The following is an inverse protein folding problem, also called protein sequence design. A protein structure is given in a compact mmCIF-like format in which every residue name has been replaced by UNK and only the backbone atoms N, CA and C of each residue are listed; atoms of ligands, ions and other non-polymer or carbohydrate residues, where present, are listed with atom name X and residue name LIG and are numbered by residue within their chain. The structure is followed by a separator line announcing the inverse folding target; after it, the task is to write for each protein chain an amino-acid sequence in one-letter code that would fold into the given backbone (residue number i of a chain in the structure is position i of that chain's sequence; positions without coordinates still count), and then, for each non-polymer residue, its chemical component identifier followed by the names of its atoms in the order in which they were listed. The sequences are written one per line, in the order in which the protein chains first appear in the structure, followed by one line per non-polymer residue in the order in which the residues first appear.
data_IF_108588582015
#
_entry.id   IF_108588582015
#
_cell.length_a   1.000
_cell.length_b   1.000
_cell.length_c   1.000
_cell.angle_alpha   90.00
_cell.angle_beta   90.00
_cell.angle_gamma   90.00
#
_symmetry.space_group_name_H-M   'P 1'
#
loop_
_entity.id
_entity.type
_entity.pdbx_description
1 polymer ?
#
# COMPACT_ATOMS: atom_id res chain seq x y z
N UNK A 1 8.88 10.16 97.25
CA UNK A 1 8.83 8.71 96.68
C UNK A 1 9.95 7.98 95.52
N UNK A 2 10.66 7.44 96.18
CA UNK A 2 12.25 7.08 95.25
C UNK A 2 11.98 5.57 95.67
N UNK A 3 12.32 4.72 94.18
CA UNK A 3 12.44 3.23 93.97
C UNK A 3 12.24 2.82 92.50
N UNK A 4 13.58 3.44 91.91
CA UNK A 4 14.07 1.57 91.93
C UNK A 4 13.38 0.86 90.38
N UNK A 5 14.22 0.89 89.15
CA UNK A 5 14.29 0.18 88.17
C UNK A 5 15.57 -0.66 87.70
N UNK A 6 15.58 -2.18 88.48
CA UNK A 6 16.58 -2.74 87.75
C UNK A 6 16.73 -3.34 86.36
N UNK A 7 17.78 -3.54 85.90
CA UNK A 7 18.14 -3.69 84.57
C UNK A 7 18.06 -5.70 84.63
N UNK A 8 16.84 -6.36 83.56
CA UNK A 8 17.77 -7.82 84.26
C UNK A 8 17.73 -7.89 82.35
N UNK A 9 19.12 -8.28 82.18
CA UNK A 9 19.39 -9.23 80.52
C UNK A 9 18.92 -10.68 80.67
N UNK A 10 17.90 -10.77 79.48
CA UNK A 10 17.85 -12.23 79.75
C UNK A 10 18.74 -12.78 77.80
N UNK A 11 18.98 -13.73 78.34
CA UNK A 11 20.30 -14.88 77.48
C UNK A 11 19.64 -15.33 76.38
N UNK A 12 20.15 -15.46 75.29
CA UNK A 12 19.34 -16.54 74.20
C UNK A 12 20.16 -17.82 74.25
N UNK A 13 18.88 -18.46 74.03
CA UNK A 13 19.32 -20.28 73.81
C UNK A 13 18.70 -20.07 72.33
N UNK A 14 19.66 -20.70 71.12
CA UNK A 14 19.51 -21.01 70.16
C UNK A 14 19.42 -22.44 69.80
N UNK A 15 18.36 -23.05 69.80
CA UNK A 15 18.10 -24.29 69.14
C UNK A 15 17.92 -24.75 67.63
N UNK A 16 19.12 -25.61 67.49
CA UNK A 16 19.65 -25.90 66.39
C UNK A 16 18.38 -26.96 66.28
N UNK A 17 17.35 -26.94 65.27
CA UNK A 17 16.71 -27.80 64.71
C UNK A 17 16.56 -28.07 63.29
N UNK A 18 17.30 -29.46 62.85
CA UNK A 18 17.88 -29.65 61.67
C UNK A 18 16.51 -30.49 60.98
N UNK A 19 16.17 -29.43 60.08
CA UNK A 19 14.92 -30.50 58.61
C UNK A 19 15.83 -30.51 57.77
N UNK A 20 15.91 -32.16 57.60
CA UNK A 20 16.47 -32.63 56.47
C UNK A 20 15.63 -32.55 55.08
N UNK A 21 15.97 -31.31 54.12
CA UNK A 21 15.91 -31.66 52.98
C UNK A 21 15.84 -32.63 52.40
N UNK A 22 14.65 -33.65 52.18
CA UNK A 22 14.13 -34.92 51.38
C UNK A 22 14.56 -34.27 49.70
N UNK A 23 15.76 -34.30 49.55
CA UNK A 23 16.28 -33.88 47.79
C UNK A 23 15.06 -35.55 47.31
N UNK A 24 14.04 -34.43 46.58
CA UNK A 24 13.45 -35.44 45.29
C UNK A 24 14.40 -35.42 44.01
N UNK A 25 14.42 -36.35 43.96
CA UNK A 25 15.61 -36.68 42.55
C UNK A 25 15.16 -36.06 41.36
N UNK A 26 14.82 -34.78 41.32
CA UNK A 26 14.13 -33.97 40.24
C UNK A 26 15.41 -34.22 39.08
N UNK A 27 15.80 -34.97 38.70
CA UNK A 27 16.66 -35.79 37.47
C UNK A 27 16.11 -35.72 36.27
N UNK A 28 15.56 -34.04 35.97
CA UNK A 28 15.24 -33.85 34.71
C UNK A 28 17.21 -33.14 34.08
N UNK A 29 17.44 -33.94 33.26
CA UNK A 29 19.06 -33.78 32.87
C UNK A 29 19.16 -31.97 32.44
N UNK A 30 19.92 -31.23 33.07
CA UNK A 30 20.11 -29.93 32.99
C UNK A 30 20.68 -29.81 31.34
N UNK A 31 20.69 -30.46 30.61
CA UNK A 31 21.21 -30.33 29.51
C UNK A 31 20.47 -29.32 28.80
N UNK A 32 21.75 -28.80 27.54
CA UNK A 32 20.95 -27.84 27.01
C UNK A 32 20.71 -28.14 25.57
N UNK A 33 20.00 -27.62 25.18
CA UNK A 33 19.71 -28.16 23.68
C UNK A 33 21.10 -27.72 22.67
N UNK A 34 21.20 -29.00 21.72
CA UNK A 34 22.14 -28.70 20.80
C UNK A 34 21.40 -29.37 19.42
N UNK A 35 22.57 -29.05 18.18
CA UNK A 35 22.04 -29.58 17.00
C UNK A 35 20.99 -29.06 16.52
N UNK A 36 20.71 -27.61 16.58
CA UNK A 36 19.61 -26.90 15.73
C UNK A 36 19.11 -26.67 14.60
N UNK A 37 18.52 -27.60 13.72
CA UNK A 37 18.26 -27.42 12.07
C UNK A 37 17.02 -26.73 12.16
N UNK A 38 16.66 -25.85 11.31
CA UNK A 38 15.80 -24.79 10.96
C UNK A 38 15.73 -25.25 9.42
N UNK A 39 14.24 -25.62 8.70
CA UNK A 39 13.89 -26.06 7.61
C UNK A 39 13.05 -25.12 6.94
N UNK A 40 12.59 -24.47 6.22
CA UNK A 40 11.29 -23.92 5.31
C UNK A 40 10.55 -24.54 4.39
N UNK A 41 9.91 -24.68 4.03
CA UNK A 41 8.74 -25.16 2.60
C UNK A 41 8.04 -24.10 2.32
N UNK A 42 8.34 -23.09 1.65
CA UNK A 42 8.04 -21.80 0.89
C UNK A 42 6.90 -22.74 -0.58
N UNK A 43 5.75 -22.52 0.02
CA UNK A 43 4.61 -22.70 -1.24
C UNK A 43 4.97 -22.29 -2.39
N UNK A 44 4.57 -23.19 -3.40
CA UNK A 44 5.22 -23.10 -4.81
C UNK A 44 3.90 -22.14 -5.52
N UNK A 45 3.02 -22.34 -5.08
CA UNK A 45 1.15 -21.58 -5.43
C UNK A 45 1.14 -20.08 -5.10
N UNK A 46 2.62 -19.13 -4.84
CA UNK A 46 2.75 -18.00 -4.98
C UNK A 46 1.72 -17.79 -3.84
N UNK A 47 1.13 -18.22 -2.92
CA UNK A 47 0.34 -17.55 -1.63
C UNK A 47 1.26 -16.98 -0.29
N UNK A 48 2.44 -17.28 -0.53
CA UNK A 48 3.28 -16.91 0.45
C UNK A 48 3.22 -17.75 1.52
N UNK A 49 2.59 -18.64 1.74
CA UNK A 49 2.54 -19.59 2.91
C UNK A 49 4.00 -20.76 2.96
N UNK A 50 4.70 -20.29 4.01
CA UNK A 50 5.77 -21.45 4.67
C UNK A 50 5.42 -21.97 5.57
N UNK A 51 6.18 -23.25 5.47
CA UNK A 51 6.30 -24.39 6.19
C UNK A 51 7.13 -24.25 7.14
N UNK A 52 7.50 -24.12 8.74
CA UNK A 52 8.75 -24.36 9.33
C UNK A 52 8.57 -25.39 9.75
N UNK A 53 10.24 -26.17 9.84
CA UNK A 53 10.09 -27.68 11.24
C UNK A 53 11.41 -27.22 11.35
N UNK A 54 11.55 -27.11 13.00
CA UNK A 54 12.95 -26.72 13.67
C UNK A 54 12.94 -27.96 14.17
N UNK A 55 14.29 -29.20 14.35
CA UNK A 55 15.12 -29.82 15.37
C UNK A 55 16.20 -29.57 16.17
N UNK A 56 16.18 -29.53 17.11
CA UNK A 56 17.55 -29.93 18.56
C UNK A 56 16.85 -30.79 19.64
N UNK A 57 18.54 -31.35 19.48
CA UNK A 57 18.51 -32.69 20.74
C UNK A 57 17.81 -32.06 21.94
N UNK A 58 17.75 -32.62 23.14
CA UNK A 58 17.26 -32.27 24.57
C UNK A 58 16.28 -30.82 24.74
N UNK A 59 15.61 -30.96 22.87
CA UNK A 59 14.68 -29.67 23.08
C UNK A 59 13.14 -30.31 23.38
N UNK A 60 12.04 -29.45 24.46
CA UNK A 60 11.06 -30.05 24.17
C UNK A 60 10.00 -28.63 24.00
N UNK A 61 10.10 -27.60 23.15
CA UNK A 61 9.63 -26.69 22.66
C UNK A 61 10.60 -25.41 21.95
N UNK A 62 9.41 -25.42 20.91
CA UNK A 62 10.37 -24.16 19.81
C UNK A 62 9.83 -22.74 20.03
N UNK A 63 10.18 -21.74 20.12
CA UNK A 63 9.83 -20.27 19.60
C UNK A 63 10.06 -20.01 18.41
N UNK A 64 9.05 -19.27 17.50
CA UNK A 64 9.84 -18.78 16.11
C UNK A 64 8.86 -17.30 16.27
N UNK A 65 10.23 -16.19 15.23
CA UNK A 65 10.08 -14.80 15.28
C UNK A 65 10.39 -14.94 13.98
N UNK A 66 9.26 -14.85 12.13
CA UNK A 66 9.11 -14.20 11.56
C UNK A 66 10.00 -13.30 10.34
N UNK A 67 10.04 -12.59 10.84
CA UNK A 67 10.49 -11.18 10.47
C UNK A 67 9.57 -10.20 9.37
N UNK A 68 8.28 -10.57 10.12
CA UNK A 68 7.27 -9.69 9.75
C UNK A 68 6.86 -8.38 10.10
N UNK A 69 7.59 -8.05 11.10
CA UNK A 69 7.50 -6.91 11.40
C UNK A 69 8.60 -6.94 12.64
N UNK A 70 8.87 -5.49 13.21
CA UNK A 70 9.60 -5.02 14.20
C UNK A 70 8.44 -5.01 15.38
N UNK A 71 9.12 -5.94 16.66
CA UNK A 71 8.20 -6.41 17.48
C UNK A 71 7.37 -7.42 17.53
N UNK A 72 7.78 -8.11 16.29
CA UNK A 72 6.62 -9.26 16.24
C UNK A 72 6.62 -10.26 17.54
N UNK A 73 5.43 -10.60 18.41
CA UNK A 73 5.65 -11.45 19.15
C UNK A 73 5.48 -13.09 18.65
N UNK A 74 6.40 -13.80 19.59
CA UNK A 74 6.96 -14.66 18.88
C UNK A 74 5.75 -15.92 19.40
N UNK A 75 5.93 -17.18 18.63
CA UNK A 75 4.84 -17.73 18.70
C UNK A 75 5.37 -19.56 19.29
N UNK A 76 5.03 -19.95 20.12
CA UNK A 76 5.49 -21.48 20.46
C UNK A 76 4.86 -22.43 19.42
N UNK A 77 5.50 -23.95 19.44
CA UNK A 77 5.74 -25.04 19.08
C UNK A 77 6.12 -25.74 19.54
N UNK A 78 5.29 -26.80 20.37
CA UNK A 78 5.77 -27.46 20.52
C UNK A 78 6.38 -29.04 20.44
N UNK A 79 6.12 -29.09 19.21
CA UNK A 79 6.39 -30.28 18.01
C UNK A 79 7.94 -29.19 17.20
N UNK A 80 8.16 -28.22 17.24
CA UNK A 80 9.29 -27.40 16.30
C UNK A 80 8.55 -27.13 15.13
N UNK A 81 7.22 -27.35 14.74
CA UNK A 81 6.12 -27.02 13.22
C UNK A 81 5.70 -25.80 13.24
N UNK A 82 5.36 -24.82 12.60
CA UNK A 82 4.95 -23.64 12.43
C UNK A 82 4.94 -23.40 10.49
N UNK A 83 3.31 -22.55 10.74
CA UNK A 83 3.19 -22.35 9.47
C UNK A 83 3.07 -20.85 9.47
N UNK A 84 3.38 -20.15 8.77
CA UNK A 84 2.69 -18.50 8.33
C UNK A 84 2.99 -18.58 6.98
N UNK A 85 1.77 -17.34 6.70
CA UNK A 85 1.59 -16.28 5.27
C UNK A 85 2.32 -15.53 5.08
N UNK A 86 2.99 -14.96 4.29
CA UNK A 86 3.87 -13.76 3.98
C UNK A 86 3.11 -13.13 3.05
N UNK A 87 2.83 -11.85 3.42
CA UNK A 87 1.95 -11.09 2.77
C UNK A 87 2.65 -10.08 1.24
N UNK A 88 3.35 -10.11 1.22
CA UNK A 88 4.58 -9.62 0.57
C UNK A 88 5.59 -10.30 -0.64
N UNK A 89 6.31 -10.38 -1.50
CA UNK A 89 7.29 -10.82 -1.95
C UNK A 89 8.52 -9.84 -1.18
N UNK A 90 10.27 -10.68 -0.53
CA UNK A 90 10.85 -10.16 -0.26
C UNK A 90 11.32 -11.43 0.84
N UNK A 91 12.65 -10.71 0.91
CA UNK A 91 13.66 -11.87 1.58
C UNK A 91 13.43 -11.50 3.30
N UNK A 92 13.74 -12.36 4.05
CA UNK A 92 13.22 -12.60 5.58
C UNK A 92 13.94 -13.34 6.38
N UNK A 93 13.85 -12.93 7.40
CA UNK A 93 14.63 -13.71 8.27
C UNK A 93 14.42 -14.10 9.94
N UNK A 94 14.25 -15.48 9.66
CA UNK A 94 13.23 -16.35 10.85
C UNK A 94 14.16 -16.81 11.62
N UNK A 95 14.01 -16.17 12.86
CA UNK A 95 14.56 -16.33 14.33
C UNK A 95 13.45 -17.68 15.24
N UNK A 96 14.54 -18.29 15.52
CA UNK A 96 13.75 -20.34 16.02
C UNK A 96 14.84 -19.86 17.26
N UNK A 97 13.81 -20.23 18.43
CA UNK A 97 15.01 -20.66 20.11
C UNK A 97 14.55 -21.81 20.26
N UNK A 98 15.27 -23.17 20.65
CA UNK A 98 14.12 -24.63 20.64
C UNK A 98 15.03 -23.75 22.30
N UNK A 99 14.17 -24.77 23.12
CA UNK A 99 14.42 -24.69 25.02
C UNK A 99 13.82 -26.33 24.93
N UNK A 100 14.90 -26.47 25.99
CA UNK A 100 14.89 -27.59 27.48
C UNK A 100 13.64 -27.64 28.01
N UNK A 101 13.55 -28.61 28.74
CA UNK A 101 12.93 -28.54 30.06
C UNK A 101 12.90 -27.68 31.13
N UNK A 102 14.19 -27.36 31.26
CA UNK A 102 14.31 -26.29 32.40
C UNK A 102 15.03 -24.74 31.45
N UNK A 103 14.33 -24.49 30.52
CA UNK A 103 14.50 -23.37 29.63
C UNK A 103 15.86 -22.62 29.61
N UNK A 104 17.22 -24.02 29.34
CA UNK A 104 18.16 -23.18 28.42
C UNK A 104 17.67 -23.84 27.25
N UNK A 105 18.68 -22.69 26.52
CA UNK A 105 18.33 -22.57 24.78
C UNK A 105 19.51 -22.25 24.13
N UNK A 106 19.26 -22.93 22.71
CA UNK A 106 19.79 -22.80 21.18
C UNK A 106 19.50 -21.65 20.80
N UNK A 107 19.90 -20.91 20.27
CA UNK A 107 18.96 -20.26 19.29
C UNK A 107 19.86 -19.87 17.46
N UNK A 108 18.83 -20.16 16.55
CA UNK A 108 19.51 -19.81 14.86
C UNK A 108 18.59 -19.26 14.41
N UNK A 109 19.16 -18.69 13.00
CA UNK A 109 18.46 -17.76 11.86
C UNK A 109 18.14 -18.55 11.09
N UNK A 110 17.10 -18.44 9.97
CA UNK A 110 16.98 -18.85 9.12
C UNK A 110 16.73 -17.94 7.67
N UNK A 111 17.65 -17.43 6.74
CA UNK A 111 17.12 -16.70 5.96
C UNK A 111 15.91 -17.49 4.72
N UNK A 112 15.25 -16.69 4.09
CA UNK A 112 13.98 -17.20 3.25
C UNK A 112 13.85 -16.08 1.80
N UNK A 113 13.49 -16.60 1.11
CA UNK A 113 12.99 -15.60 -0.31
C UNK A 113 11.84 -15.98 -0.52
N UNK A 114 10.78 -15.17 -0.42
CA UNK A 114 9.21 -15.50 -0.68
C UNK A 114 8.80 -14.90 -1.93
N UNK A 115 8.64 -15.12 -3.16
CA UNK A 115 8.13 -14.96 -3.99
C UNK A 115 6.16 -15.35 -4.20
N UNK A 116 5.52 -13.99 -4.39
CA UNK A 116 3.99 -13.98 -4.34
C UNK A 116 3.81 -13.02 -5.81
N UNK A 117 3.92 -13.96 -6.59
CA UNK A 117 3.11 -12.97 -8.10
C UNK A 117 1.51 -12.18 -7.69
N UNK A 118 1.99 -10.67 -8.22
CA UNK A 118 1.10 -10.05 -8.37
C UNK A 118 -0.08 -10.93 -8.81
N UNK A 119 -1.04 -11.16 -8.68
CA UNK A 119 -2.32 -11.17 -9.33
C UNK A 119 -3.15 -10.41 -9.96
N UNK A 120 -3.55 -9.81 -10.76
CA UNK A 120 -4.67 -8.90 -11.45
C UNK A 120 -6.22 -9.83 -11.33
N UNK A 121 -6.80 -8.99 -10.58
CA UNK A 121 -8.02 -9.35 -10.34
C UNK A 121 -9.14 -9.11 -11.20
N UNK A 122 -9.81 -10.21 -12.29
CA UNK A 122 -10.52 -10.24 -13.30
C UNK A 122 -11.81 -9.55 -12.76
N UNK A 123 -12.25 -9.83 -11.99
CA UNK A 123 -13.55 -8.92 -11.17
C UNK A 123 -13.52 -7.58 -11.04
N UNK A 124 -14.87 -6.89 -11.44
CA UNK A 124 -15.16 -5.57 -11.43
C UNK A 124 -15.98 -5.53 -12.34
N UNK A 125 -16.40 -3.62 -12.67
CA UNK A 125 -17.53 -3.03 -13.48
C UNK A 125 -16.97 -3.01 -14.50
N UNK A 126 -17.25 -3.35 -15.92
CA UNK A 126 -16.98 -2.55 -17.20
C UNK A 126 -18.10 -1.78 -17.80
N UNK A 127 -17.55 -0.88 -18.80
CA UNK A 127 -18.71 -0.36 -19.32
C UNK A 127 -18.59 -0.30 -20.96
N UNK A 128 -19.66 -0.55 -21.49
CA UNK A 128 -19.90 -0.41 -22.74
C UNK A 128 -19.06 -0.12 -23.74
N UNK A 129 -18.62 0.09 -25.37
CA UNK A 129 -18.05 0.46 -26.45
C UNK A 129 -19.40 1.79 -27.42
N UNK A 130 -20.29 1.68 -26.84
CA UNK A 130 -21.02 2.47 -27.45
C UNK A 130 -22.29 3.27 -26.58
N UNK A 131 -21.85 4.67 -26.66
CA UNK A 131 -23.44 5.22 -26.22
C UNK A 131 -24.02 5.92 -26.95
N UNK A 132 -25.92 6.02 -26.47
CA UNK A 132 -26.42 7.24 -27.05
C UNK A 132 -26.13 8.35 -27.67
N UNK A 133 -26.08 8.81 -28.87
CA UNK A 133 -25.62 9.69 -29.70
C UNK A 133 -23.81 10.26 -29.42
N UNK A 134 -23.14 9.14 -28.82
CA UNK A 134 -21.76 9.26 -28.72
C UNK A 134 -20.71 8.21 -29.46
N UNK A 135 -19.97 8.38 -30.25
CA UNK A 135 -18.66 7.30 -31.29
C UNK A 135 -17.20 6.91 -30.09
N UNK A 136 -17.05 6.57 -29.76
CA UNK A 136 -15.65 5.89 -29.90
C UNK A 136 -14.20 6.71 -30.33
N UNK A 137 -14.00 7.62 -29.93
CA UNK A 137 -12.91 8.62 -31.04
C UNK A 137 -11.28 7.96 -30.79
N UNK A 138 -11.27 7.88 -29.91
CA UNK A 138 -9.97 6.92 -28.78
C UNK A 138 -10.23 6.48 -27.64
N UNK A 139 -9.19 5.17 -28.43
CA UNK A 139 -9.21 4.44 -26.77
C UNK A 139 -7.48 3.83 -26.48
N UNK A 140 -7.12 3.61 -25.16
CA UNK A 140 -6.03 2.47 -25.29
C UNK A 140 -6.59 1.41 -24.34
N UNK A 141 -6.21 0.44 -25.26
CA UNK A 141 -6.84 -0.64 -24.34
C UNK A 141 -5.30 -2.06 -23.82
N UNK A 142 -4.24 -0.92 -23.49
CA UNK A 142 -3.23 -1.74 -23.41
C UNK A 142 -2.47 -3.11 -23.64
N UNK A 143 -2.99 -3.69 -25.31
CA UNK A 143 -3.45 -4.93 -25.42
C UNK A 143 -2.01 -5.11 -26.09
N UNK A 144 -1.05 -4.22 -26.14
CA UNK A 144 0.41 -4.32 -26.33
C UNK A 144 1.32 -4.98 -25.46
N UNK A 145 2.69 -5.26 -25.87
CA UNK A 145 3.58 -5.50 -24.79
C UNK A 145 4.25 -4.35 -24.29
N UNK A 146 4.19 -3.37 -24.53
CA UNK A 146 4.84 -1.78 -24.12
C UNK A 146 4.21 -0.41 -24.05
N UNK A 147 4.39 0.26 -23.27
CA UNK A 147 3.83 1.36 -23.47
C UNK A 147 3.04 2.23 -24.94
N UNK A 148 2.49 2.65 -25.54
CA UNK A 148 2.17 3.11 -26.56
C UNK A 148 2.73 4.69 -26.11
N UNK A 149 3.87 5.03 -27.02
CA UNK A 149 4.61 5.94 -26.81
C UNK A 149 4.22 7.19 -27.88
N UNK A 150 3.50 6.70 -28.97
CA UNK A 150 2.69 7.71 -29.25
C UNK A 150 1.10 8.39 -28.97
N UNK A 151 1.14 7.76 -27.92
CA UNK A 151 0.04 7.93 -26.71
C UNK A 151 0.48 8.95 -25.58
N UNK A 152 1.81 8.49 -24.90
CA UNK A 152 1.99 8.60 -23.82
C UNK A 152 3.47 8.54 -23.54
N UNK A 153 3.57 9.53 -22.89
CA UNK A 153 5.41 9.95 -22.27
C UNK A 153 5.30 10.13 -20.68
N UNK A 154 6.25 9.12 -20.61
CA UNK A 154 6.46 9.34 -19.03
C UNK A 154 7.42 10.38 -18.43
N UNK A 155 7.35 10.83 -17.42
CA UNK A 155 7.83 11.70 -17.00
C UNK A 155 8.65 11.27 -15.41
N UNK A 156 9.78 11.93 -15.38
CA UNK A 156 11.01 11.10 -14.80
C UNK A 156 11.50 12.29 -13.59
N UNK A 157 11.79 11.89 -12.45
CA UNK A 157 12.20 12.93 -11.46
C UNK A 157 11.91 12.81 -9.87
N UNK A 158 12.55 13.84 -9.05
CA UNK A 158 12.39 14.09 -7.70
C UNK A 158 11.01 15.40 -7.35
N UNK A 159 11.17 16.31 -8.25
CA UNK A 159 10.20 17.53 -8.15
C UNK A 159 8.72 17.76 -8.14
N UNK A 160 8.51 17.73 -7.41
CA UNK A 160 6.60 17.59 -7.41
C UNK A 160 6.36 18.44 -6.59
N UNK A 161 5.27 19.41 -6.14
CA UNK A 161 4.66 20.18 -5.67
C UNK A 161 4.30 19.92 -4.44
N UNK A 162 3.79 18.98 -4.41
CA UNK A 162 3.04 18.33 -2.98
C UNK A 162 4.18 17.81 -1.85
N UNK A 163 5.37 18.05 -1.29
CA UNK A 163 6.26 17.20 -0.92
C UNK A 163 5.79 16.16 -0.94
N UNK A 164 6.16 15.36 -2.17
CA UNK A 164 5.62 14.24 -2.59
C UNK A 164 7.29 13.83 -2.13
N UNK A 165 7.14 12.11 -1.82
CA UNK A 165 8.87 11.55 -1.83
C UNK A 165 9.01 10.69 -2.06
N UNK A 166 8.25 9.91 -3.66
CA UNK A 166 9.03 9.43 -4.34
C UNK A 166 9.91 9.46 -5.71
N UNK A 167 10.57 9.08 -6.15
CA UNK A 167 11.32 9.48 -7.98
C UNK A 167 10.51 8.84 -8.81
N UNK A 168 9.71 9.49 -10.17
CA UNK A 168 9.03 8.74 -10.73
C UNK A 168 10.36 8.62 -11.65
N UNK A 169 9.90 7.17 -12.51
CA UNK A 169 11.00 6.47 -13.51
C UNK A 169 10.17 5.71 -14.44
N UNK A 170 10.84 6.07 -15.49
CA UNK A 170 10.17 4.80 -16.45
C UNK A 170 10.08 3.00 -16.30
N UNK A 171 10.98 3.06 -15.46
CA UNK A 171 11.24 1.40 -15.39
C UNK A 171 10.14 0.93 -14.49
N UNK A 172 9.06 2.00 -13.84
CA UNK A 172 7.75 1.69 -12.90
C UNK A 172 6.47 1.50 -13.70
N UNK A 173 6.78 1.78 -15.15
CA UNK A 173 5.06 1.26 -15.86
C UNK A 173 5.61 0.29 -16.71
N UNK A 174 4.66 -0.68 -16.46
CA UNK A 174 4.83 -1.68 -17.62
C UNK A 174 3.06 -1.77 -18.06
N UNK A 175 3.54 -2.57 -19.37
CA UNK A 175 2.48 -3.14 -20.09
C UNK A 175 2.22 -4.84 -20.03
N UNK A 176 1.61 -5.26 -19.42
CA UNK A 176 1.56 -6.52 -19.31
C UNK A 176 0.38 -6.80 -19.76
N UNK A 177 -0.57 -8.36 -20.07
CA UNK A 177 -1.59 -9.15 -19.67
C UNK A 177 -2.81 -8.08 -20.11
N UNK A 178 -2.72 -7.02 -21.08
CA UNK A 178 -3.79 -6.53 -21.48
C UNK A 178 -3.75 -4.76 -20.61
N UNK A 179 -3.03 -4.84 -19.59
CA UNK A 179 -3.41 -3.87 -18.67
C UNK A 179 -2.09 -2.88 -18.75
N UNK A 180 -2.39 -1.60 -18.15
CA UNK A 180 -1.10 -0.67 -17.80
C UNK A 180 -1.02 -1.06 -16.19
N UNK A 181 0.36 -0.90 -16.07
CA UNK A 181 0.72 -1.71 -14.50
C UNK A 181 1.66 -0.28 -14.10
N UNK A 182 1.36 0.69 -13.19
CA UNK A 182 2.20 1.88 -12.65
C UNK A 182 2.06 1.37 -11.16
N UNK A 183 4.24 0.68 -10.99
CA UNK A 183 4.54 0.06 -9.33
C UNK A 183 5.32 1.30 -8.63
N UNK A 184 4.24 1.47 -7.68
CA UNK A 184 5.15 2.17 -6.99
C UNK A 184 6.03 1.42 -5.94
N UNK A 185 7.15 1.30 -5.61
CA UNK A 185 7.59 0.46 -4.67
C UNK A 185 8.75 1.17 -3.75
N UNK A 186 9.21 0.86 -2.29
CA UNK A 186 10.45 1.04 -1.42
C UNK A 186 11.77 0.56 -2.28
N UNK A 187 12.30 1.71 -2.29
CA UNK A 187 13.80 1.55 -2.91
C UNK A 187 14.16 2.52 -3.04
N UNK A 188 15.95 2.77 -2.42
CA UNK A 188 16.57 3.75 -2.75
C UNK A 188 16.79 4.00 -4.14
N UNK A 189 16.73 5.33 -4.27
CA UNK A 189 16.55 5.76 -5.45
C UNK A 189 17.07 7.38 -5.93
N UNK A 190 18.23 7.96 -6.50
CA UNK A 190 17.97 9.42 -6.41
C UNK A 190 18.04 10.33 -5.61
N UNK A 191 18.56 9.81 -4.40
CA UNK A 191 18.22 10.21 -3.09
C UNK A 191 17.06 10.04 -2.42
N UNK A 192 16.02 9.41 -2.51
CA UNK A 192 14.51 9.04 -2.63
C UNK A 192 14.72 7.54 -1.88
N UNK A 193 13.52 7.04 -1.12
CA UNK A 193 13.04 5.95 -0.57
C UNK A 193 12.35 5.43 -1.09
N UNK A 194 11.76 6.09 -2.32
CA UNK A 194 10.64 5.43 -3.08
C UNK A 194 10.85 6.02 -4.34
N UNK A 195 10.06 5.05 -5.02
CA UNK A 195 10.25 5.05 -6.71
C UNK A 195 8.89 4.77 -6.95
N UNK A 196 8.57 5.29 -8.44
CA UNK A 196 6.79 4.97 -8.92
C UNK A 196 7.28 5.59 -10.58
N UNK A 197 6.02 5.79 -11.31
CA UNK A 197 5.79 6.40 -12.56
C UNK A 197 4.30 6.83 -12.77
N UNK A 198 4.67 8.58 -13.57
CA UNK A 198 3.73 9.20 -13.62
C UNK A 198 3.98 8.98 -15.36
N UNK A 199 2.60 9.20 -16.35
CA UNK A 199 2.91 9.06 -18.10
C UNK A 199 1.77 10.05 -17.90
N UNK A 200 2.22 11.17 -19.38
CA UNK A 200 0.89 11.90 -19.82
C UNK A 200 0.87 11.60 -21.19
N UNK A 201 0.15 12.24 -21.73
CA UNK A 201 -0.63 12.36 -22.95
C UNK A 201 -0.50 13.74 -23.63
N UNK A 202 0.03 14.60 -23.06
CA UNK A 202 0.34 15.59 -23.65
C UNK A 202 0.97 16.06 -24.69
N UNK A 203 0.36 17.07 -25.18
CA UNK A 203 0.70 17.06 -27.25
C UNK A 203 0.84 16.26 -28.38
N UNK A 204 0.32 14.84 -27.62
CA UNK A 204 -0.13 13.33 -28.16
C UNK A 204 -1.39 13.04 -28.24
N UNK A 205 -2.34 12.75 -27.21
CA UNK A 205 -3.33 12.90 -27.27
C UNK A 205 -4.32 13.84 -26.09
N UNK A 206 -5.38 14.53 -26.96
CA UNK A 206 -5.72 15.19 -25.47
C UNK A 206 -7.38 15.64 -26.61
N UNK A 207 -8.30 16.16 -25.47
CA UNK A 207 -10.12 15.95 -25.94
C UNK A 207 -10.13 17.09 -25.47
N UNK A 208 -11.55 17.70 -25.89
CA UNK A 208 -12.35 18.94 -25.24
C UNK A 208 -13.58 18.12 -25.50
N UNK A 209 -14.38 18.20 -24.04
CA UNK A 209 -15.70 17.69 -23.89
C UNK A 209 -15.73 15.90 -24.52
N UNK A 210 -17.06 15.66 -24.22
CA UNK A 210 -17.48 14.27 -24.64
C UNK A 210 -17.41 13.25 -23.04
N UNK A 211 -17.52 12.04 -23.20
CA UNK A 211 -17.46 10.99 -21.93
C UNK A 211 -15.95 10.58 -22.52
N UNK A 212 -15.46 10.18 -21.30
CA UNK A 212 -14.21 9.37 -20.62
C UNK A 212 -14.49 8.30 -19.57
N UNK A 213 -14.37 7.10 -19.70
CA UNK A 213 -14.15 5.81 -18.85
C UNK A 213 -12.62 5.90 -18.80
N UNK A 214 -12.36 5.37 -17.25
CA UNK A 214 -11.10 4.73 -16.94
C UNK A 214 -11.66 3.50 -16.30
N UNK A 215 -11.14 2.13 -16.54
CA UNK A 215 -11.22 1.05 -15.79
C UNK A 215 -9.75 0.88 -15.21
N UNK A 216 -9.92 1.17 -13.70
CA UNK A 216 -8.48 0.97 -13.13
C UNK A 216 -9.43 0.34 -11.29
N UNK A 217 -8.24 -0.50 -10.78
CA UNK A 217 -7.79 -1.23 -9.83
C UNK A 217 -6.56 -0.09 -8.91
N UNK A 218 -7.65 0.32 -8.12
CA UNK A 218 -6.42 1.54 -7.48
C UNK A 218 -5.32 0.84 -6.31
N UNK A 219 -4.23 1.36 -5.89
CA UNK A 219 -3.70 0.77 -4.67
C UNK A 219 -4.41 1.35 -3.52
N UNK A 220 -3.83 0.99 -2.43
CA UNK A 220 -3.86 0.92 -1.02
C UNK A 220 -2.86 1.59 -0.15
N UNK A 221 -3.43 1.56 1.22
CA UNK A 221 -2.11 1.62 2.04
C UNK A 221 -2.01 3.15 2.60
N UNK A 222 -1.31 3.64 4.24
CA UNK A 222 -1.06 5.04 4.12
C UNK A 222 0.05 5.51 3.60
N UNK A 223 -0.04 6.46 2.53
CA UNK A 223 0.67 7.70 2.01
C UNK A 223 0.89 7.35 0.81
N UNK A 224 0.33 6.43 -0.15
CA UNK A 224 0.03 6.01 -1.42
C UNK A 224 -1.14 6.93 -1.50
N UNK A 225 -1.17 7.32 -3.08
CA UNK A 225 -1.63 8.34 -4.00
C UNK A 225 -1.66 8.60 -5.08
N UNK A 226 -2.84 7.41 -5.52
CA UNK A 226 -2.94 6.91 -6.98
C UNK A 226 -3.61 8.34 -7.46
N UNK A 227 -3.94 8.53 -8.62
CA UNK A 227 -4.32 9.80 -9.66
C UNK A 227 -4.46 9.81 -11.00
N UNK A 228 -5.58 9.45 -11.53
CA UNK A 228 -6.20 9.80 -12.94
C UNK A 228 -6.91 11.12 -12.55
N UNK A 229 -6.30 12.12 -13.71
CA UNK A 229 -6.77 13.05 -13.90
C UNK A 229 -5.78 13.70 -15.02
N UNK A 230 -6.34 14.78 -15.46
CA UNK A 230 -6.13 15.66 -16.44
C UNK A 230 -5.72 16.98 -16.45
N UNK A 231 -4.85 17.68 -17.42
CA UNK A 231 -4.51 18.87 -17.31
C UNK A 231 -5.00 20.07 -18.81
N UNK A 232 -5.10 21.00 -18.84
CA UNK A 232 -5.34 21.95 -19.91
C UNK A 232 -3.80 21.41 -21.14
N UNK A 233 -3.97 21.34 -22.08
CA UNK A 233 -3.04 20.59 -22.97
C UNK A 233 -1.98 22.38 -23.27
N UNK A 234 -2.68 23.53 -22.86
CA UNK A 234 -1.49 24.85 -23.15
C UNK A 234 -1.00 24.91 -21.50
N UNK A 235 -0.63 23.67 -21.15
CA UNK A 235 0.12 24.07 -19.92
C UNK A 235 1.33 24.46 -19.89
N UNK A 236 1.83 24.23 -21.29
CA UNK A 236 3.22 24.87 -21.49
C UNK A 236 3.31 26.42 -21.47
N UNK A 237 2.01 27.12 -22.35
CA UNK A 237 1.82 28.22 -22.84
C UNK A 237 1.39 29.37 -21.75
N UNK A 238 0.74 28.67 -20.21
CA UNK A 238 0.14 29.22 -19.15
C UNK A 238 0.26 28.08 -17.79
N UNK A 239 1.26 28.68 -16.42
CA UNK A 239 1.03 28.03 -15.62
C UNK A 239 -0.51 27.36 -14.93
N UNK A 240 0.05 26.10 -14.02
CA UNK A 240 -1.49 26.18 -12.92
C UNK A 240 -1.44 27.38 -12.44
N UNK A 241 -2.75 27.02 -11.79
CA UNK A 241 -4.25 26.64 -12.10
C UNK A 241 -4.55 26.98 -13.69
N UNK A 242 -4.13 28.48 -13.95
CA UNK A 242 -4.70 28.35 -14.94
C UNK A 242 -4.82 27.77 -16.59
N UNK A 243 -4.31 26.61 -16.30
CA UNK A 243 -4.40 26.01 -17.42
C UNK A 243 -5.53 24.97 -17.06
N UNK A 244 -6.14 25.13 -15.87
CA UNK A 244 -7.10 24.27 -15.57
C UNK A 244 -6.64 22.62 -15.14
N UNK A 245 -7.50 22.01 -14.32
CA UNK A 245 -7.24 20.87 -14.08
C UNK A 245 -8.32 19.67 -13.65
N UNK A 246 -8.52 18.65 -14.04
CA UNK A 246 -9.71 18.14 -13.54
C UNK A 246 -9.48 16.53 -13.15
N UNK A 247 -9.61 16.45 -11.89
CA UNK A 247 -9.12 15.07 -11.34
C UNK A 247 -10.61 14.04 -11.56
N UNK A 248 -10.52 12.93 -11.79
CA UNK A 248 -11.13 12.33 -12.56
C UNK A 248 -11.49 11.34 -11.05
N UNK A 249 -10.05 10.55 -10.55
CA UNK A 249 -9.99 10.00 -9.59
C UNK A 249 -8.70 10.19 -9.16
N UNK A 250 -8.33 10.71 -7.43
CA UNK A 250 -7.77 10.39 -6.49
C UNK A 250 -8.34 9.73 -5.22
N UNK A 251 -7.15 9.11 -4.51
CA UNK A 251 -7.74 8.72 -3.74
C UNK A 251 -6.04 8.64 -2.12
N UNK A 252 -6.86 9.04 -1.53
CA UNK A 252 -5.49 9.37 -0.07
C UNK A 252 -5.34 7.85 0.60
N UNK A 253 -4.60 7.09 0.45
CA UNK A 253 -4.53 5.49 1.38
C UNK A 253 -4.56 5.68 2.68
N UNK A 254 -5.01 4.83 2.95
CA UNK A 254 -4.98 4.65 4.63
C UNK A 254 -6.24 4.02 5.24
N UNK A 255 -6.03 3.91 6.79
CA UNK A 255 -6.99 2.94 7.20
C UNK A 255 -7.76 4.65 8.45
N UNK A 256 -7.11 5.68 8.11
CA UNK A 256 -7.47 6.56 9.36
C UNK A 256 -7.85 7.70 8.64
N UNK A 257 -9.44 8.25 8.93
CA UNK A 257 -9.86 9.31 8.52
C UNK A 257 -8.52 10.78 8.58
N UNK A 258 -8.74 11.16 7.16
CA UNK A 258 -9.69 11.26 6.24
C UNK A 258 -8.81 10.34 5.52
N UNK A 259 -7.93 9.79 5.59
CA UNK A 259 -7.51 8.69 4.57
C UNK A 259 -8.28 7.42 4.51
N UNK A 260 -8.45 7.21 3.36
CA UNK A 260 -9.36 5.64 3.32
C UNK A 260 -8.99 5.22 2.15
N UNK A 261 -8.69 3.95 2.04
CA UNK A 261 -9.02 2.86 0.94
C UNK A 261 -9.77 2.58 0.46
N UNK A 262 -11.08 3.11 0.97
CA UNK A 262 -12.41 2.97 0.29
C UNK A 262 -13.15 4.34 -0.35
N UNK A 263 -12.39 5.44 -0.61
CA UNK A 263 -12.48 6.77 -0.57
C UNK A 263 -12.02 7.17 -1.69
N UNK A 264 -12.65 7.66 -2.64
CA UNK A 264 -11.62 8.15 -3.65
C UNK A 264 -12.59 9.65 -3.64
N UNK A 265 -11.86 10.30 -4.47
CA UNK A 265 -12.24 12.26 -4.83
C UNK A 265 -12.10 12.28 -6.16
N UNK A 266 -12.74 13.27 -6.77
CA UNK A 266 -12.97 14.14 -8.18
C UNK A 266 -12.83 15.78 -7.84
N UNK A 267 -11.66 16.16 -7.94
CA UNK A 267 -11.64 17.51 -8.02
C UNK A 267 -11.73 18.78 -9.32
N UNK A 268 -11.95 19.49 -9.31
CA UNK A 268 -11.61 20.98 -10.85
C UNK A 268 -10.68 21.90 -9.75
N UNK A 269 -9.79 22.17 -10.48
CA UNK A 269 -8.92 23.47 -10.05
C UNK A 269 -8.68 24.37 -10.84
N UNK A 270 -9.07 26.02 -10.91
CA UNK A 270 -8.88 26.43 -11.76
C UNK A 270 -8.38 28.01 -11.62
N UNK A 271 -7.88 29.19 -12.37
CA UNK A 271 -7.50 30.43 -11.67
C UNK A 271 -9.31 31.43 -11.83
N UNK A 272 -9.41 31.90 -10.84
CA UNK A 272 -10.48 32.88 -10.76
C UNK A 272 -9.41 33.65 -9.74
N UNK A 273 -8.80 34.94 -10.47
CA UNK A 273 -7.87 35.53 -9.47
C UNK A 273 -7.03 35.01 -8.57
N UNK A 274 -7.39 34.25 -8.00
CA UNK A 274 -6.25 32.90 -7.57
C UNK A 274 -7.15 31.92 -7.81
N UNK A 275 -5.95 30.91 -7.14
CA UNK A 275 -6.58 29.43 -7.09
C UNK A 275 -7.71 28.90 -6.35
N UNK A 276 -8.58 28.45 -7.00
CA UNK A 276 -9.72 27.93 -6.51
C UNK A 276 -9.87 26.38 -6.94
N UNK A 277 -10.98 25.57 -6.15
CA UNK A 277 -11.01 24.35 -6.60
C UNK A 277 -12.38 23.91 -5.97
N UNK A 278 -13.16 23.02 -6.39
CA UNK A 278 -14.23 22.41 -6.27
C UNK A 278 -14.19 20.67 -6.05
N UNK A 279 -14.37 19.89 -4.67
CA UNK A 279 -14.12 18.55 -4.84
C UNK A 279 -15.39 18.17 -4.72
N UNK A 280 -15.50 16.76 -4.66
CA UNK A 280 -16.60 15.54 -4.79
C UNK A 280 -15.74 14.44 -4.06
N UNK A 281 -16.49 13.56 -3.73
CA UNK A 281 -16.18 12.41 -3.21
C UNK A 281 -16.75 11.05 -2.74
N UNK A 282 -16.40 9.62 -3.42
CA UNK A 282 -17.27 9.09 -3.18
C UNK A 282 -16.17 7.93 -2.63
N UNK A 283 -17.58 7.12 -1.29
CA UNK A 283 -17.11 6.05 -0.36
C UNK A 283 -17.76 4.98 -0.83
N UNK A 284 -17.26 3.63 -1.06
CA UNK A 284 -17.39 2.07 -1.48
C UNK A 284 -18.64 1.77 0.37
N UNK A 285 -19.52 1.34 -0.12
CA UNK A 285 -20.42 0.82 1.03
C UNK A 285 -19.18 -0.26 1.53
N UNK A 286 -18.74 -0.94 1.05
CA UNK A 286 -18.05 -1.94 1.45
C UNK A 286 -16.51 -2.39 0.65
N UNK A 287 -15.81 -2.80 1.27
CA UNK A 287 -14.45 -3.16 0.39
C UNK A 287 -13.63 -1.85 0.21
N UNK A 288 -12.87 -2.26 -0.56
CA UNK A 288 -11.63 -1.23 -1.27
C UNK A 288 -11.41 -1.22 -2.70
N UNK A 289 -11.19 -0.23 -3.08
CA UNK A 289 -10.67 0.17 -4.33
C UNK A 289 -9.68 -0.55 -4.97
N UNK A 290 -9.05 -1.54 -3.76
CA UNK A 290 -7.96 -2.37 -4.24
C UNK A 290 -8.51 -3.44 -4.81
N UNK A 291 -9.84 -4.22 -4.27
CA UNK A 291 -10.27 -5.41 -4.33
C UNK A 291 -10.55 -5.99 -5.26
N UNK A 292 -11.30 -4.85 -6.03
CA UNK A 292 -11.83 -4.84 -8.06
C UNK A 292 -11.50 -3.78 -8.86
N UNK A 293 -11.34 -4.48 -9.86
CA UNK A 293 -11.95 -2.92 -11.13
C UNK A 293 -12.67 -2.13 -11.06
N UNK A 294 -12.64 -0.70 -11.00
CA UNK A 294 -13.44 0.33 -10.97
C UNK A 294 -13.58 1.15 -12.62
N UNK A 295 -14.45 1.94 -12.42
CA UNK A 295 -14.61 2.31 -13.84
C UNK A 295 -15.11 3.95 -13.15
N UNK A 296 -13.84 4.81 -13.45
CA UNK A 296 -14.09 6.07 -12.85
C UNK A 296 -14.17 7.07 -14.14
N UNK A 297 -15.46 7.82 -14.43
CA UNK A 297 -16.28 7.96 -15.43
C UNK A 297 -16.35 9.77 -15.72
N UNK A 298 -16.60 10.15 -16.45
CA UNK A 298 -16.72 12.02 -16.80
C UNK A 298 -17.72 12.00 -17.74
N UNK A 299 -18.73 12.73 -17.53
CA UNK A 299 -19.57 12.79 -19.05
C UNK A 299 -18.89 15.16 -18.97
N UNK A 300 -18.40 15.49 -19.90
CA UNK A 300 -17.72 16.77 -20.05
C UNK A 300 -18.48 17.55 -20.97
N UNK A 301 -19.23 18.94 -21.03
CA UNK A 301 -19.44 19.74 -21.93
C UNK A 301 -19.04 20.90 -21.43
N UNK A 302 -19.19 22.01 -21.70
CA UNK A 302 -19.15 23.30 -22.53
C UNK A 302 -19.73 24.08 -20.67
N UNK A 303 -20.62 23.43 -20.35
CA UNK A 303 -21.57 24.20 -19.36
C UNK A 303 -21.12 22.82 -17.59
N UNK A 304 -20.76 21.94 -17.99
CA UNK A 304 -20.84 20.84 -16.66
C UNK A 304 -19.60 19.53 -17.00
N UNK A 305 -19.27 19.10 -15.75
CA UNK A 305 -18.77 18.19 -16.00
C UNK A 305 -18.95 17.25 -14.84
N UNK A 306 -19.95 16.05 -15.11
CA UNK A 306 -20.39 15.18 -14.42
C UNK A 306 -19.61 14.05 -13.92
N UNK A 307 -19.23 13.87 -12.80
CA UNK A 307 -18.64 12.13 -12.20
C UNK A 307 -19.20 11.44 -11.59
N UNK A 308 -19.09 9.70 -12.49
CA UNK A 308 -19.74 8.61 -12.34
C UNK A 308 -18.58 7.69 -11.78
N UNK A 309 -18.67 7.07 -10.86
CA UNK A 309 -18.31 5.80 -10.48
C UNK A 309 -19.19 4.91 -10.85
N UNK A 310 -19.06 3.27 -11.75
CA UNK A 310 -19.36 2.48 -12.17
C UNK A 310 -21.05 2.80 -12.80
N UNK A 311 -20.64 3.93 -13.21
CA UNK A 311 -22.39 4.16 -14.17
C UNK A 311 -23.26 5.18 -13.16
N UNK A 312 -22.79 5.06 -11.79
CA UNK A 312 -23.57 6.03 -11.25
C UNK A 312 -22.66 7.22 -10.71
N UNK A 313 -23.41 8.60 -11.02
CA UNK A 313 -23.53 9.76 -10.69
C UNK A 313 -23.24 9.95 -9.42
N UNK A 314 -22.02 10.70 -9.03
CA UNK A 314 -21.87 10.84 -7.82
C UNK A 314 -21.15 12.43 -7.49
N UNK A 315 -20.96 13.40 -8.18
CA UNK A 315 -20.89 14.68 -7.95
C UNK A 315 -21.24 15.13 -9.60
N UNK A 316 -21.52 16.62 -9.49
CA UNK A 316 -21.75 17.18 -10.81
C UNK A 316 -21.29 18.75 -10.51
N UNK A 317 -20.28 19.12 -11.55
CA UNK A 317 -19.88 20.56 -11.53
C UNK A 317 -20.26 21.53 -12.15
N UNK A 318 -20.97 23.16 -11.75
CA UNK A 318 -21.33 23.68 -13.20
C UNK A 318 -20.07 24.40 -13.64
N UNK A 319 -19.53 24.37 -14.48
CA UNK A 319 -18.69 25.18 -15.22
C UNK A 319 -18.86 26.86 -16.09
N UNK A 320 -20.25 26.53 -16.40
CA UNK A 320 -20.80 27.80 -17.19
C UNK A 320 -20.39 29.06 -16.81
N UNK A 321 -19.82 29.19 -15.03
CA UNK A 321 -19.02 30.58 -14.63
C UNK A 321 -17.62 31.54 -15.57
N UNK A 322 -17.93 32.75 -15.90
CA UNK A 322 -16.77 33.62 -16.47
C UNK A 322 -15.62 33.61 -15.29
N UNK A 323 -14.56 32.87 -15.96
CA UNK A 323 -13.53 32.36 -14.98
C UNK A 323 -12.90 31.39 -15.06
N UNK A 324 -14.15 30.25 -15.46
CA UNK A 324 -14.43 28.40 -15.69
C UNK A 324 -13.28 28.31 -17.16
N UNK A 325 -13.33 29.30 -17.66
CA UNK A 325 -12.66 29.43 -19.32
C UNK A 325 -11.45 27.91 -19.87
N UNK A 326 -11.06 27.73 -18.51
CA UNK A 326 -10.06 26.30 -18.83
C UNK A 326 -10.69 25.35 -19.39
N UNK A 327 -11.62 24.67 -18.70
CA UNK A 327 -12.44 23.73 -18.78
C UNK A 327 -13.59 23.72 -20.40
N UNK A 328 -13.42 24.86 -21.05
CA UNK A 328 -13.39 25.09 -22.15
C UNK A 328 -12.54 24.87 -23.10
N UNK A 329 -11.36 23.99 -23.40
CA UNK A 329 -10.21 23.78 -23.63
C UNK A 329 -9.81 22.69 -24.12
N UNK A 330 -9.07 21.66 -24.94
CA UNK A 330 -8.47 20.69 -24.59
C UNK A 330 -7.41 20.36 -23.33
N UNK A 331 -7.96 18.93 -23.12
CA UNK A 331 -7.24 18.39 -21.92
C UNK A 331 -6.24 17.13 -22.41
N UNK A 332 -5.13 17.00 -21.44
CA UNK A 332 -4.83 15.69 -21.52
C UNK A 332 -4.95 14.70 -20.70
N UNK A 333 -4.50 13.76 -20.62
CA UNK A 333 -4.49 12.03 -19.25
C UNK A 333 -2.98 12.47 -18.78
N UNK A 334 -3.44 12.47 -17.90
CA UNK A 334 -2.05 12.20 -16.31
C UNK A 334 -2.39 11.27 -15.70
N UNK A 335 -1.29 10.10 -15.31
CA UNK A 335 -1.84 8.88 -14.46
C UNK A 335 -0.37 8.84 -13.95
N UNK A 336 -0.64 8.64 -12.47
CA UNK A 336 0.38 8.27 -11.29
C UNK A 336 0.31 7.39 -10.11
N UNK A 337 0.90 6.88 -9.60
CA UNK A 337 1.14 6.63 -7.94
C UNK A 337 1.59 7.77 -7.41
N UNK A 338 1.76 8.45 -6.90
CA UNK A 338 2.45 9.46 -5.70
C UNK A 338 3.08 8.41 -4.64
N UNK A 339 3.70 8.73 -3.89
CA UNK A 339 3.89 8.42 -2.51
C UNK A 339 4.48 9.13 -1.38
N UNK A 340 3.62 9.48 -0.49
CA UNK A 340 3.87 10.60 0.83
C UNK A 340 3.57 11.82 0.37
N UNK A 341 3.55 13.00 0.70
CA UNK A 341 2.87 14.21 0.17
C UNK A 341 1.90 14.86 1.72
N UNK A 342 2.07 15.66 1.30
CA UNK A 342 0.98 17.13 2.51
C UNK A 342 -0.37 16.46 2.73
N UNK A 343 -0.98 15.80 1.55
CA UNK A 343 -2.56 15.49 1.64
C UNK A 343 -2.71 13.92 1.92
N UNK A 344 -1.90 12.75 1.42
CA UNK A 344 -1.87 11.50 2.26
C UNK A 344 -1.08 11.56 3.49
N UNK A 345 -0.31 12.12 3.96
CA UNK A 345 0.96 11.94 4.59
C UNK A 345 1.95 11.08 4.20
N UNK A 346 2.80 10.83 4.90
CA UNK A 346 4.10 9.98 4.66
C UNK A 346 3.62 8.13 4.58
N UNK A 347 4.03 7.05 3.65
CA UNK A 347 4.50 5.94 4.16
C UNK A 347 4.69 6.06 6.05
N UNK A 348 3.79 4.61 6.36
CA UNK A 348 4.51 4.19 8.02
C UNK A 348 4.75 2.71 7.62
N UNK A 349 5.28 2.03 8.76
CA UNK A 349 5.07 0.74 9.07
C UNK A 349 3.81 -0.13 8.64
N UNK A 350 2.76 0.37 8.49
CA UNK A 350 1.60 -0.77 8.15
C UNK A 350 1.54 0.02 6.34
N UNK A 351 2.72 0.56 6.07
CA UNK A 351 1.90 0.94 4.53
C UNK A 351 3.15 -0.69 3.94
N UNK A 352 2.47 -1.49 3.34
CA UNK A 352 3.23 -2.81 1.96
C UNK A 352 3.61 -2.22 1.09
N UNK A 353 4.94 -2.60 0.33
CA UNK A 353 5.16 -2.32 -0.94
C UNK A 353 5.53 -3.63 -1.61
N UNK A 354 5.59 -3.53 -2.71
CA UNK A 354 4.78 -2.83 -3.72
C UNK A 354 3.67 -2.62 -4.09
N UNK A 355 3.21 -0.78 -3.98
CA UNK A 355 1.73 -0.94 -4.77
C UNK A 355 1.13 -0.73 -6.21
N UNK A 356 0.40 -1.55 -6.55
CA UNK A 356 0.15 -1.11 -7.87
C UNK A 356 -0.69 -0.39 -8.61
N UNK A 357 -1.30 0.76 -9.60
CA UNK A 357 -2.50 0.86 -10.05
C UNK A 357 -2.37 -0.07 -11.48
N UNK A 358 -3.48 -0.28 -11.34
CA UNK A 358 -3.66 -1.23 -12.84
C UNK A 358 -4.85 -0.90 -13.27
N UNK A 359 -4.69 -0.13 -14.58
CA UNK A 359 -5.13 0.34 -15.61
C UNK A 359 -5.72 -1.22 -16.98
N UNK A 360 -7.19 -1.11 -16.92
CA UNK A 360 -7.40 -1.44 -18.30
C UNK A 360 -7.75 -1.17 -18.98
N UNK A 361 -8.29 -0.17 -19.63
CA UNK A 361 -8.77 0.51 -20.06
C UNK A 361 -8.72 2.12 -20.04
N UNK A 362 -8.25 3.34 -21.02
CA UNK A 362 -8.97 4.52 -20.82
C UNK A 362 -9.69 4.48 -22.61
N UNK A 363 -10.88 4.98 -22.42
CA UNK A 363 -11.92 5.53 -23.52
C UNK A 363 -12.53 6.52 -23.55
N UNK A 364 -12.68 7.28 -24.96
CA UNK A 364 -12.96 8.39 -25.07
C UNK A 364 -14.13 8.63 -26.05
N UNK A 365 -15.11 8.97 -25.71
CA UNK A 365 -16.48 9.22 -26.93
C UNK A 365 -16.92 10.48 -26.94
N UNK A 366 -17.40 10.69 -28.52
CA UNK A 366 -18.08 11.96 -28.29
C UNK A 366 -19.13 12.36 -29.26
#
# INVERSE_FOLDING_TARGET
MKTKNILILLLAIVTFSSCSKTKTPDTVPNTKPTDLVINAEISSDGSGNVNFTATAKNAVRYSYTFGISYGETAINSPDGQATIRYSSTGNYTVHVIAYSANDNFIFGDKAIAVDIPFTIPTLGYTTPLTYPGKTLIWADEFSGTSLNTAFWTQETGNAWANNEQQNYQASNTEVKDGYLVITAKKEAVNGRQYSSSRIKTQDKKFFKYGRVDVRALVPKGQGIWPALWMLGNNKSAVSWPTCGEIDLMELIGGSVSPKSDSKTYATIHWNDVTHQQSQGSYTLPTGKFADQFHVFSMEWNATTIILYLDDIEYKRFNTSPTGMDAFRKDFFFTFNVAVGGDWPGNPDTTTVFPQRMVVDYVRVFQ
#
